data_IF_343105506353
#
_entry.id   IF_343105506353
#
_cell.length_a   1.000
_cell.length_b   1.000
_cell.length_c   1.000
_cell.angle_alpha   90.00
_cell.angle_beta   90.00
_cell.angle_gamma   90.00
#
_symmetry.space_group_name_H-M   'P 1'
#
loop_
_entity.id
_entity.type
_entity.pdbx_description
1 polymer ?
#
# COMPACT_ATOMS: atom_id res chain seq x y z
N UNK A 1 -12.20 30.32 12.60
CA UNK A 1 -11.28 29.95 13.61
C UNK A 1 -12.19 28.29 14.36
N UNK A 2 -13.55 28.47 13.87
CA UNK A 2 -14.50 27.08 14.38
C UNK A 2 -14.45 26.13 13.18
N UNK A 3 -13.90 26.14 12.42
CA UNK A 3 -13.79 25.44 11.41
C UNK A 3 -12.59 24.63 11.54
N UNK A 4 -11.90 25.62 11.99
CA UNK A 4 -10.16 24.65 11.96
C UNK A 4 -10.01 23.97 13.51
N UNK A 5 -11.16 24.43 14.84
CA UNK A 5 -11.14 23.41 16.02
C UNK A 5 -11.96 22.28 15.27
N UNK A 6 -13.46 22.22 14.85
CA UNK A 6 -13.77 20.86 14.41
C UNK A 6 -13.14 20.30 13.17
N UNK A 7 -11.91 20.57 12.34
CA UNK A 7 -10.99 20.12 11.77
C UNK A 7 -10.08 19.30 12.64
N UNK A 8 -9.30 19.61 13.61
CA UNK A 8 -8.62 19.47 14.25
C UNK A 8 -8.48 17.85 14.49
N UNK A 9 -9.89 17.39 15.40
CA UNK A 9 -9.76 16.16 15.66
C UNK A 9 -9.99 15.46 14.51
N UNK A 10 -10.63 15.48 13.60
CA UNK A 10 -9.83 14.74 11.99
C UNK A 10 -8.50 14.09 11.51
N UNK A 11 -8.51 15.85 11.64
CA UNK A 11 -6.78 15.69 10.91
C UNK A 11 -5.82 14.85 12.05
N UNK A 12 -5.72 14.60 13.35
CA UNK A 12 -4.79 14.47 14.70
C UNK A 12 -5.60 12.61 14.21
N UNK A 13 -6.50 12.45 14.43
CA UNK A 13 -7.05 11.15 14.62
C UNK A 13 -6.40 10.71 13.07
N UNK A 14 -6.66 11.17 11.99
CA UNK A 14 -6.30 9.88 10.43
C UNK A 14 -4.91 9.96 10.68
N UNK A 15 -4.12 10.80 11.42
CA UNK A 15 -2.46 10.72 11.16
C UNK A 15 -1.60 9.99 12.21
N UNK A 16 -2.71 9.95 13.61
CA UNK A 16 -2.27 8.79 14.75
C UNK A 16 -2.59 7.57 14.12
N UNK A 17 -3.41 7.09 13.18
CA UNK A 17 -3.37 5.74 13.13
C UNK A 17 -2.68 5.22 11.96
N UNK A 18 -2.21 6.24 11.49
CA UNK A 18 -1.04 6.16 10.45
C UNK A 18 0.66 5.72 10.79
N UNK A 19 0.74 6.78 11.90
CA UNK A 19 2.02 7.37 13.07
C UNK A 19 2.02 5.62 13.95
N UNK A 20 0.62 4.99 14.48
CA UNK A 20 0.76 3.77 15.02
C UNK A 20 1.59 2.96 14.30
N UNK A 21 0.74 2.75 12.55
CA UNK A 21 1.01 2.16 11.65
C UNK A 21 3.31 2.11 11.55
N UNK A 22 3.64 3.11 11.49
CA UNK A 22 4.87 3.56 11.11
C UNK A 22 5.62 3.05 12.23
N UNK A 23 5.54 3.39 13.31
CA UNK A 23 5.98 3.20 15.15
C UNK A 23 6.21 1.53 14.75
N UNK A 24 5.69 0.63 14.46
CA UNK A 24 5.43 -0.35 14.74
C UNK A 24 6.26 -0.90 13.80
N UNK A 25 6.44 -0.64 12.43
CA UNK A 25 7.49 -0.93 11.32
C UNK A 25 8.57 -0.39 11.76
N UNK A 26 8.52 0.75 12.36
CA UNK A 26 9.88 1.01 12.51
C UNK A 26 10.83 0.67 13.66
N UNK A 27 9.53 0.00 14.81
CA UNK A 27 10.60 -1.00 15.87
C UNK A 27 10.57 -2.35 15.30
N UNK A 28 10.11 -2.84 14.63
CA UNK A 28 9.80 -4.53 14.12
C UNK A 28 10.07 -4.97 12.97
N UNK A 29 10.69 -3.86 11.94
CA UNK A 29 10.77 -4.03 10.83
C UNK A 29 12.01 -3.65 10.13
N UNK A 30 12.68 -4.76 9.74
CA UNK A 30 14.47 -4.77 9.30
C UNK A 30 14.18 -3.77 8.01
N UNK A 31 15.62 -4.03 7.65
CA UNK A 31 16.30 -3.06 6.29
C UNK A 31 15.57 -1.93 5.87
N UNK A 32 15.18 -1.99 4.64
CA UNK A 32 14.51 -1.11 3.59
C UNK A 32 12.95 -0.43 4.70
N UNK A 33 12.42 -1.50 4.76
CA UNK A 33 11.45 -1.23 5.42
C UNK A 33 11.04 -0.51 7.10
N UNK A 34 12.13 -0.73 7.74
CA UNK A 34 12.41 0.01 8.34
C UNK A 34 12.40 1.76 8.12
N UNK A 35 13.45 1.59 7.37
CA UNK A 35 13.91 3.23 6.73
C UNK A 35 12.76 3.68 6.51
N UNK A 36 12.06 2.54 5.50
CA UNK A 36 10.58 3.34 5.09
C UNK A 36 9.47 4.02 6.07
N UNK A 37 9.54 2.81 7.43
CA UNK A 37 8.51 3.54 8.15
C UNK A 37 8.74 4.69 9.19
N UNK A 38 10.28 5.30 9.29
CA UNK A 38 11.14 5.97 10.08
C UNK A 38 10.50 7.29 8.72
N UNK A 39 10.87 7.39 7.24
CA UNK A 39 10.50 8.58 6.41
C UNK A 39 9.09 8.75 6.58
N UNK A 40 8.21 7.55 6.72
CA UNK A 40 6.54 7.82 7.08
C UNK A 40 6.29 8.82 8.04
N UNK A 41 6.56 8.63 9.00
CA UNK A 41 6.50 8.64 10.11
C UNK A 41 6.81 10.27 10.69
N UNK A 42 8.22 10.76 9.93
CA UNK A 42 8.32 12.51 9.38
C UNK A 42 7.77 13.05 8.82
N UNK A 43 7.59 12.77 7.39
CA UNK A 43 6.53 12.55 7.02
C UNK A 43 5.10 13.34 7.42
N UNK A 44 4.14 12.40 8.00
CA UNK A 44 3.54 12.62 8.93
C UNK A 44 3.46 13.71 9.96
N UNK A 45 4.50 13.86 10.46
CA UNK A 45 4.35 14.65 11.78
C UNK A 45 4.96 16.04 11.23
N UNK A 46 5.48 16.11 10.21
CA UNK A 46 5.73 17.60 9.07
C UNK A 46 3.83 17.75 8.60
N UNK A 47 3.65 17.05 7.82
CA UNK A 47 2.59 17.17 7.38
C UNK A 47 1.27 17.66 8.40
N UNK A 48 1.22 17.37 9.45
CA UNK A 48 0.19 17.44 10.93
C UNK A 48 0.33 19.11 11.22
N UNK A 49 1.75 19.49 11.22
CA UNK A 49 2.85 20.50 11.47
C UNK A 49 2.06 21.57 10.50
N UNK A 50 2.18 21.16 9.28
CA UNK A 50 1.90 22.40 8.20
C UNK A 50 0.15 22.22 8.01
N UNK A 51 -0.40 21.39 8.23
CA UNK A 51 -1.91 21.28 8.05
C UNK A 51 -2.35 22.28 9.18
N UNK A 52 -1.64 22.01 10.74
CA UNK A 52 -2.23 22.69 11.95
C UNK A 52 -1.83 23.88 11.94
N UNK A 53 -0.66 24.61 12.07
CA UNK A 53 0.10 25.88 12.27
C UNK A 53 0.44 26.44 10.65
N UNK A 54 0.79 26.04 9.79
CA UNK A 54 1.17 26.66 8.91
C UNK A 54 0.04 27.00 8.00
N UNK A 55 -0.89 26.02 7.61
CA UNK A 55 -2.01 26.07 7.26
C UNK A 55 -3.21 27.91 7.78
N UNK A 56 -2.94 27.33 9.11
CA UNK A 56 -3.60 27.92 9.82
C UNK A 56 -3.26 29.74 10.18
N UNK A 57 -2.05 30.08 9.95
CA UNK A 57 -1.41 31.56 9.78
C UNK A 57 -1.94 31.84 8.41
N UNK A 58 -1.57 31.21 7.57
CA UNK A 58 -1.38 31.18 5.84
C UNK A 58 -3.50 31.84 5.78
N UNK A 59 -3.95 31.31 6.05
CA UNK A 59 -5.53 31.42 6.45
C UNK A 59 -5.83 32.69 6.90
N UNK A 60 -5.52 33.11 8.18
CA UNK A 60 -5.62 34.32 9.08
C UNK A 60 -4.96 35.60 8.36
N UNK A 61 -3.27 35.48 7.56
CA UNK A 61 -2.79 36.22 6.62
C UNK A 61 -3.53 36.64 5.53
N UNK A 62 -4.04 35.94 4.57
CA UNK A 62 -5.51 36.08 3.28
C UNK A 62 -6.14 37.26 4.06
N UNK A 63 -6.79 36.31 5.16
CA UNK A 63 -8.17 36.93 6.05
C UNK A 63 -7.64 38.53 5.99
N UNK A 64 -6.86 38.70 7.03
CA UNK A 64 -6.17 39.86 7.20
C UNK A 64 -5.77 40.90 5.88
N UNK A 65 -5.39 40.30 4.61
CA UNK A 65 -5.32 41.17 3.65
C UNK A 65 -6.38 41.14 2.50
N UNK A 66 -7.79 41.33 3.07
CA UNK A 66 -8.57 41.51 3.13
C UNK A 66 -9.58 40.22 1.94
N UNK A 67 -9.17 38.94 2.03
CA UNK A 67 -10.12 37.79 1.19
C UNK A 67 -10.60 37.76 2.11
N UNK A 68 -12.13 38.53 2.40
CA UNK A 68 -13.02 38.02 3.39
C UNK A 68 -14.20 37.36 2.84
N UNK A 69 -14.59 37.55 1.31
CA UNK A 69 -15.53 37.14 0.78
C UNK A 69 -15.82 35.40 0.85
N UNK A 70 -16.57 34.47 1.22
CA UNK A 70 -17.02 33.43 1.25
C UNK A 70 -16.81 32.79 -0.20
N UNK A 71 -16.88 33.10 -1.35
CA UNK A 71 -16.56 32.74 -2.71
C UNK A 71 -14.90 32.34 -2.81
N UNK A 72 -14.61 32.78 -1.73
CA UNK A 72 -12.45 32.62 -2.09
C UNK A 72 -12.76 31.39 -1.29
N UNK A 73 -13.75 31.14 -0.41
CA UNK A 73 -13.01 29.87 0.71
C UNK A 73 -13.88 28.63 0.04
N UNK A 74 -14.95 28.86 -0.98
CA UNK A 74 -15.15 27.38 -1.67
C UNK A 74 -16.70 27.50 -1.08
N UNK A 75 -17.86 27.42 -2.17
CA UNK A 75 -19.19 26.95 -1.11
C UNK A 75 -19.38 25.63 -1.63
N UNK A 76 -19.89 24.99 -0.71
CA UNK A 76 -20.49 23.34 -1.21
C UNK A 76 -21.79 23.48 -1.17
N UNK A 77 -22.24 22.97 -2.42
CA UNK A 77 -23.58 23.12 -2.64
C UNK A 77 -24.42 21.50 -1.84
N UNK A 78 -25.00 21.80 -1.04
CA UNK A 78 -25.67 20.60 -0.56
C UNK A 78 -26.44 19.92 -1.30
N UNK A 79 -25.94 18.22 -1.88
CA UNK A 79 -26.40 17.37 -2.27
C UNK A 79 -27.42 16.98 -1.70
N UNK A 80 -28.50 16.29 -2.48
CA UNK A 80 -29.71 15.46 -1.82
C UNK A 80 -29.33 14.26 -1.26
N UNK A 81 -29.29 13.52 -0.29
CA UNK A 81 -28.80 12.62 0.21
C UNK A 81 -29.05 11.14 -0.81
N UNK A 82 -27.71 10.50 -0.97
CA UNK A 82 -27.62 9.11 -1.88
C UNK A 82 -28.13 8.19 -1.03
N UNK A 83 -28.85 6.97 -1.37
CA UNK A 83 -29.20 5.83 -0.91
C UNK A 83 -28.55 5.05 -0.80
N UNK A 84 -27.31 5.05 -0.09
CA UNK A 84 -26.24 4.00 0.31
C UNK A 84 -26.56 2.75 0.88
N UNK A 85 -27.12 2.82 2.16
CA UNK A 85 -27.98 1.55 2.65
C UNK A 85 -28.92 0.65 2.27
N UNK A 86 -29.68 1.33 1.78
CA UNK A 86 -30.95 0.51 0.88
C UNK A 86 -30.06 0.45 -0.55
N UNK A 87 -29.51 0.13 -0.81
CA UNK A 87 -28.28 -0.44 -2.12
C UNK A 87 -27.59 -1.16 -1.33
N UNK A 88 -26.96 -2.09 0.00
CA UNK A 88 -26.12 -2.06 0.47
C UNK A 88 -25.84 -3.70 -0.22
N UNK A 89 -27.03 -4.25 -0.23
CA UNK A 89 -27.16 -6.21 -1.06
C UNK A 89 -26.08 -5.82 -2.41
N UNK A 90 -26.43 -4.90 -3.06
CA UNK A 90 -25.63 -4.59 -4.34
C UNK A 90 -24.20 -4.33 -4.00
N UNK A 91 -23.63 -3.43 -3.02
CA UNK A 91 -21.99 -3.25 -2.60
C UNK A 91 -21.54 -4.46 -2.03
N UNK A 92 -22.40 -5.07 -1.37
CA UNK A 92 -21.98 -6.31 -0.63
C UNK A 92 -21.87 -7.84 -1.69
N UNK A 93 -22.67 -7.56 -2.64
CA UNK A 93 -22.54 -8.74 -3.81
C UNK A 93 -21.47 -8.60 -4.31
N UNK A 94 -21.29 -7.36 -4.57
CA UNK A 94 -19.89 -6.63 -5.84
C UNK A 94 -18.68 -7.23 -5.39
N UNK A 95 -18.69 -6.81 -3.82
CA UNK A 95 -16.98 -7.10 -3.05
C UNK A 95 -17.27 -8.54 -2.71
N UNK A 96 -17.83 -9.08 -2.85
CA UNK A 96 -18.04 -10.65 -2.27
C UNK A 96 -17.54 -11.50 -3.22
N UNK A 97 -17.97 -10.97 -4.59
CA UNK A 97 -18.00 -11.46 -6.15
C UNK A 97 -16.38 -11.32 -6.47
N UNK A 98 -15.71 -10.15 -5.81
CA UNK A 98 -14.58 -9.76 -6.31
C UNK A 98 -13.54 -10.66 -5.65
N UNK A 99 -13.58 -10.63 -4.03
CA UNK A 99 -12.77 -11.48 -3.38
C UNK A 99 -12.75 -13.25 -3.35
N UNK A 100 -14.30 -13.52 -3.76
CA UNK A 100 -14.38 -14.81 -4.01
C UNK A 100 -13.69 -15.27 -5.37
N UNK A 101 -14.13 -14.47 -6.58
CA UNK A 101 -12.78 -14.45 -7.91
C UNK A 101 -11.87 -14.81 -7.82
N UNK A 102 -11.30 -13.84 -6.62
CA UNK A 102 -9.13 -13.43 -7.06
C UNK A 102 -9.34 -14.72 -5.88
N UNK A 103 -9.76 -15.07 -4.53
CA UNK A 103 -9.07 -16.23 -3.64
C UNK A 103 -9.49 -17.83 -4.85
N UNK A 104 -10.41 -18.30 -5.45
CA UNK A 104 -10.61 -18.68 -6.35
C UNK A 104 -9.32 -19.09 -7.07
N UNK A 105 -9.12 -17.89 -7.96
CA UNK A 105 -8.09 -17.21 -9.17
C UNK A 105 -6.33 -18.21 -8.26
N UNK A 106 -6.20 -17.80 -6.99
CA UNK A 106 -5.10 -17.98 -6.13
C UNK A 106 -5.34 -19.08 -5.78
N UNK A 107 -6.19 -19.75 -5.41
CA UNK A 107 -6.39 -21.64 -5.26
C UNK A 107 -5.75 -22.01 -6.41
N UNK A 108 -6.51 -21.93 -7.52
CA UNK A 108 -5.61 -22.76 -8.75
C UNK A 108 -4.36 -22.52 -9.47
N UNK A 109 -3.88 -21.28 -8.65
CA UNK A 109 -2.81 -21.22 -9.11
C UNK A 109 -1.64 -21.82 -8.36
N UNK A 110 -2.28 -22.29 -6.94
CA UNK A 110 -1.66 -22.64 -5.79
C UNK A 110 -1.44 -24.18 -6.32
N UNK A 111 -2.75 -24.96 -6.53
CA UNK A 111 -2.97 -26.35 -7.39
C UNK A 111 -2.51 -26.46 -8.53
N UNK A 112 -1.73 -25.19 -9.37
CA UNK A 112 -0.88 -25.36 -10.78
C UNK A 112 0.60 -25.38 -10.32
N UNK A 113 0.89 -25.28 -8.98
CA UNK A 113 2.22 -25.44 -8.56
C UNK A 113 3.10 -24.20 -8.40
N UNK A 114 2.72 -22.75 -8.93
CA UNK A 114 2.91 -21.83 -9.40
C UNK A 114 2.76 -20.84 -8.02
N UNK A 115 2.05 -21.77 -6.77
CA UNK A 115 2.16 -20.84 -5.60
C UNK A 115 0.61 -19.69 -5.70
N UNK A 116 -0.10 -19.37 -4.53
CA UNK A 116 -1.48 -19.04 -4.56
C UNK A 116 -0.66 -16.78 -4.81
N UNK A 117 0.50 -17.09 -4.20
CA UNK A 117 0.86 -15.34 -4.40
C UNK A 117 2.65 -15.70 -4.72
N UNK A 118 2.95 -14.64 -5.69
CA UNK A 118 4.75 -14.74 -5.80
C UNK A 118 5.17 -13.99 -5.11
N UNK A 119 6.20 -14.66 -3.91
CA UNK A 119 6.99 -13.92 -3.22
C UNK A 119 8.31 -13.75 -3.58
N UNK A 120 7.70 -12.31 -3.07
CA UNK A 120 9.97 -12.03 -2.89
C UNK A 120 11.16 -12.55 -2.58
N UNK A 121 12.49 -12.41 -3.12
CA UNK A 121 13.49 -13.39 -3.22
C UNK A 121 13.65 -13.02 -1.29
N UNK A 122 13.27 -11.70 -0.72
CA UNK A 122 13.50 -11.57 1.23
C UNK A 122 12.08 -12.46 1.95
N UNK A 123 11.50 -13.19 1.28
CA UNK A 123 10.70 -14.15 1.54
C UNK A 123 10.50 -15.51 1.17
N UNK A 124 10.99 -15.33 0.40
CA UNK A 124 11.82 -17.13 -0.10
C UNK A 124 12.86 -17.50 -0.01
N UNK A 125 13.76 -16.54 0.25
CA UNK A 125 15.32 -17.06 0.21
C UNK A 125 15.89 -17.45 -1.09
N UNK A 126 17.33 -17.02 -1.64
CA UNK A 126 17.74 -17.04 -2.67
C UNK A 126 18.41 -16.41 -3.19
N UNK A 127 19.02 -16.39 -4.27
CA UNK A 127 20.05 -15.38 -5.16
C UNK A 127 19.66 -14.84 -5.87
N UNK A 128 19.61 -13.36 -5.77
CA UNK A 128 19.38 -12.54 -7.01
C UNK A 128 21.04 -12.20 -7.78
N UNK A 129 21.22 -11.79 -8.70
CA UNK A 129 22.28 -11.80 -9.87
C UNK A 129 21.66 -10.66 -10.63
N UNK A 130 22.13 -9.56 -10.72
CA UNK A 130 21.92 -8.18 -11.77
C UNK A 130 22.95 -8.57 -12.61
N UNK A 131 22.56 -8.35 -13.82
CA UNK A 131 23.49 -8.25 -14.75
C UNK A 131 23.24 -7.34 -15.89
N UNK A 132 24.40 -6.64 -16.28
CA UNK A 132 24.51 -5.07 -16.90
C UNK A 132 24.92 -5.62 -18.46
N UNK A 133 24.07 -6.24 -19.34
CA UNK A 133 24.16 -6.55 -20.65
C UNK A 133 24.51 -5.37 -21.87
N UNK A 134 25.62 -5.71 -22.77
CA UNK A 134 26.16 -4.79 -23.64
C UNK A 134 24.70 -4.25 -24.29
N UNK A 135 24.10 -4.63 -24.97
CA UNK A 135 22.56 -4.67 -25.65
C UNK A 135 21.53 -4.33 -24.58
N UNK A 136 20.66 -3.72 -25.28
CA UNK A 136 19.16 -3.57 -24.51
C UNK A 136 17.97 -5.09 -25.34
N UNK A 137 18.08 -6.12 -24.36
CA UNK A 137 17.33 -7.27 -24.70
C UNK A 137 16.31 -6.80 -23.99
N UNK A 138 14.58 -7.86 -25.19
CA UNK A 138 13.58 -7.73 -24.56
C UNK A 138 13.63 -9.18 -23.95
N UNK A 139 12.25 -8.95 -23.33
CA UNK A 139 11.65 -9.98 -22.14
C UNK A 139 12.02 -11.82 -23.11
N UNK A 140 11.53 -11.66 -24.34
CA UNK A 140 11.94 -12.75 -25.19
C UNK A 140 13.19 -13.57 -25.35
N UNK A 141 13.66 -12.30 -25.80
CA UNK A 141 15.41 -12.80 -26.07
C UNK A 141 16.08 -13.06 -24.57
N UNK A 142 15.85 -12.58 -23.43
CA UNK A 142 15.56 -13.05 -21.99
C UNK A 142 15.50 -14.25 -21.40
N UNK A 143 14.56 -14.68 -21.88
CA UNK A 143 13.70 -16.28 -21.66
C UNK A 143 14.68 -17.10 -22.37
N UNK A 144 14.86 -17.02 -23.98
CA UNK A 144 15.20 -17.70 -24.78
C UNK A 144 16.94 -17.82 -24.70
N UNK A 145 17.89 -16.58 -24.28
CA UNK A 145 19.00 -16.88 -24.20
C UNK A 145 19.82 -16.84 -22.86
N UNK A 146 19.49 -15.63 -22.01
CA UNK A 146 19.55 -16.25 -21.05
C UNK A 146 19.54 -17.32 -20.12
N UNK A 147 17.92 -17.33 -19.60
CA UNK A 147 17.35 -18.45 -18.50
C UNK A 147 18.33 -19.95 -18.91
N UNK A 148 18.06 -20.07 -20.34
CA UNK A 148 19.03 -21.64 -20.20
C UNK A 148 19.87 -21.20 -19.61
N UNK A 149 21.33 -20.33 -19.71
CA UNK A 149 22.46 -20.88 -19.54
C UNK A 149 22.56 -20.80 -17.83
N UNK A 150 21.77 -20.06 -17.39
CA UNK A 150 21.22 -19.70 -16.03
C UNK A 150 20.98 -21.25 -15.25
N UNK A 151 19.54 -21.87 -16.04
CA UNK A 151 19.66 -23.00 -15.36
C UNK A 151 20.39 -23.96 -15.64
N UNK A 152 21.56 -24.41 -16.34
CA UNK A 152 22.42 -24.64 -16.66
C UNK A 152 23.16 -25.25 -15.59
N UNK A 153 23.91 -23.96 -14.76
CA UNK A 153 24.90 -23.44 -14.19
C UNK A 153 23.80 -23.84 -12.49
N UNK A 154 22.49 -23.39 -12.55
CA UNK A 154 21.86 -23.58 -11.54
C UNK A 154 21.25 -24.54 -10.86
N UNK A 155 21.02 -25.41 -11.95
CA UNK A 155 19.85 -26.59 -11.98
C UNK A 155 18.40 -25.63 -11.43
N UNK A 156 17.73 -24.95 -11.64
CA UNK A 156 16.69 -23.86 -11.35
C UNK A 156 16.20 -24.05 -12.17
N UNK A 157 14.74 -24.72 -11.89
CA UNK A 157 13.38 -24.46 -13.08
C UNK A 157 12.52 -23.31 -13.19
N UNK A 158 12.67 -22.70 -11.36
CA UNK A 158 12.02 -21.46 -11.08
C UNK A 158 12.49 -20.11 -11.33
N UNK A 159 13.09 -20.06 -12.20
CA UNK A 159 14.40 -18.93 -12.72
C UNK A 159 12.89 -17.62 -13.02
N UNK A 160 13.39 -16.54 -12.13
CA UNK A 160 12.32 -15.31 -12.39
C UNK A 160 13.49 -14.26 -12.93
N UNK A 161 12.80 -13.56 -14.43
CA UNK A 161 13.97 -12.58 -14.56
C UNK A 161 13.16 -11.29 -14.75
N UNK A 162 13.68 -10.24 -14.56
CA UNK A 162 13.19 -8.69 -14.71
C UNK A 162 14.15 -8.05 -15.48
N UNK A 163 13.36 -6.78 -16.26
CA UNK A 163 14.34 -5.93 -16.96
C UNK A 163 14.07 -4.54 -15.97
N UNK A 164 15.30 -4.16 -16.17
CA UNK A 164 15.22 -2.90 -15.42
C UNK A 164 14.62 -1.58 -16.43
N UNK A 165 13.85 -0.97 -16.21
CA UNK A 165 13.39 -0.17 -17.31
C UNK A 165 14.12 1.25 -17.89
N UNK A 166 14.60 1.27 -18.88
CA UNK A 166 15.65 2.52 -19.35
C UNK A 166 16.73 1.65 -19.09
N UNK A 167 17.27 0.97 -18.76
CA UNK A 167 18.43 -0.02 -18.56
C UNK A 167 19.06 -1.20 -19.63
N UNK A 168 20.12 -1.70 -19.66
CA UNK A 168 20.87 -2.90 -19.85
C UNK A 168 20.53 -4.16 -19.01
N UNK A 169 20.12 -3.56 -17.91
CA UNK A 169 20.50 -4.39 -16.33
C UNK A 169 19.10 -5.28 -16.63
N UNK A 170 19.35 -6.50 -16.43
CA UNK A 170 18.13 -7.55 -16.16
C UNK A 170 18.49 -8.32 -14.51
N UNK A 171 17.25 -8.20 -13.80
CA UNK A 171 17.59 -8.84 -12.76
C UNK A 171 17.10 -10.26 -12.08
N UNK A 172 18.13 -11.82 -12.39
CA UNK A 172 18.10 -12.93 -12.50
C UNK A 172 17.51 -13.43 -10.51
N UNK A 173 16.52 -13.91 -10.78
CA UNK A 173 16.54 -14.74 -9.07
C UNK A 173 16.29 -15.77 -9.37
N UNK A 174 17.05 -16.97 -8.40
CA UNK A 174 17.19 -18.49 -8.17
C UNK A 174 17.27 -18.45 -6.75
N UNK A 175 16.98 -19.96 -6.96
CA UNK A 175 17.26 -20.78 -5.46
C UNK A 175 18.93 -19.94 -4.76
N UNK A 176 18.79 -20.16 -3.63
CA UNK A 176 20.35 -20.05 -3.20
C UNK A 176 21.61 -21.26 -3.77
N UNK A 177 22.33 -19.88 -4.13
CA UNK A 177 23.47 -20.39 -4.83
C UNK A 177 24.62 -20.23 -3.56
N UNK A 178 25.70 -21.49 -3.30
CA UNK A 178 26.77 -21.22 -2.86
C UNK A 178 27.63 -20.49 -3.46
N UNK A 179 28.62 -19.87 -2.88
CA UNK A 179 29.70 -19.18 -3.31
C UNK A 179 30.40 -19.92 -4.83
N UNK A 180 30.27 -21.33 -5.03
CA UNK A 180 30.94 -22.01 -6.12
C UNK A 180 30.13 -21.81 -6.94
N UNK A 181 29.01 -22.08 -6.85
CA UNK A 181 27.85 -22.12 -7.68
C UNK A 181 27.46 -20.78 -8.66
N UNK A 182 27.87 -19.59 -8.00
CA UNK A 182 27.87 -18.15 -7.89
C UNK A 182 28.92 -17.88 -8.74
N UNK A 183 30.18 -18.40 -8.98
CA UNK A 183 31.55 -17.86 -9.45
C UNK A 183 31.40 -18.63 -10.46
N UNK A 184 31.07 -19.82 -10.71
CA UNK A 184 30.33 -20.57 -11.80
C UNK A 184 29.27 -19.54 -13.13
N UNK A 185 28.24 -19.28 -12.42
CA UNK A 185 27.49 -18.49 -12.38
C UNK A 185 28.02 -17.50 -13.12
N UNK A 186 28.72 -16.73 -12.53
CA UNK A 186 29.42 -15.29 -13.22
C UNK A 186 30.60 -15.50 -14.46
N UNK A 187 30.81 -16.68 -14.50
CA UNK A 187 31.93 -16.67 -15.79
C UNK A 187 31.15 -17.16 -16.95
N UNK A 188 30.46 -18.30 -16.87
CA UNK A 188 29.49 -18.78 -18.03
C UNK A 188 28.05 -17.35 -18.49
N UNK A 189 28.46 -16.26 -17.58
CA UNK A 189 27.15 -15.56 -18.21
C UNK A 189 28.21 -14.87 -19.02
N UNK A 190 29.68 -13.91 -18.29
CA UNK A 190 30.58 -13.43 -18.58
C UNK A 190 31.03 -14.06 -20.21
N UNK A 191 31.19 -15.32 -20.29
CA UNK A 191 31.65 -15.40 -21.85
C UNK A 191 30.57 -15.86 -22.18
N UNK A 192 29.38 -16.24 -21.99
CA UNK A 192 28.12 -16.30 -22.88
C UNK A 192 27.76 -15.04 -23.68
N UNK A 193 27.99 -13.74 -22.96
CA UNK A 193 27.58 -12.42 -23.51
C UNK A 193 28.79 -11.28 -23.58
N UNK A 194 29.77 -11.56 -23.30
CA UNK A 194 30.93 -11.12 -23.82
C UNK A 194 30.93 -9.72 -22.57
N UNK A 195 30.97 -10.36 -21.12
CA UNK A 195 30.37 -8.54 -20.47
C UNK A 195 31.43 -8.50 -19.51
N UNK A 196 32.22 -7.17 -19.11
CA UNK A 196 32.89 -6.70 -18.14
C UNK A 196 32.94 -7.38 -16.77
N UNK A 197 34.00 -7.17 -16.56
CA UNK A 197 34.01 -8.27 -15.01
C UNK A 197 33.57 -7.33 -13.97
N UNK A 198 32.69 -6.02 -13.90
CA UNK A 198 32.20 -5.29 -13.06
C UNK A 198 30.37 -5.29 -13.41
N UNK A 199 29.85 -6.22 -14.39
CA UNK A 199 28.65 -6.06 -14.99
C UNK A 199 28.09 -6.85 -14.03
N UNK A 200 28.31 -7.76 -13.18
CA UNK A 200 27.73 -8.92 -12.69
C UNK A 200 28.05 -8.04 -10.92
N UNK A 201 26.86 -8.20 -10.47
CA UNK A 201 26.52 -8.27 -9.42
C UNK A 201 25.22 -9.21 -8.56
N UNK A 202 25.83 -9.76 -7.59
CA UNK A 202 24.96 -10.83 -6.98
C UNK A 202 24.78 -10.73 -5.61
N UNK A 203 23.53 -10.78 -4.86
CA UNK A 203 22.85 -10.30 -3.76
C UNK A 203 22.74 -11.80 -3.15
N UNK A 204 22.62 -12.54 -1.96
CA UNK A 204 22.42 -13.78 -1.19
C UNK A 204 21.78 -13.62 -0.04
N UNK A 205 19.94 -14.10 -0.14
CA UNK A 205 19.57 -14.15 1.02
C UNK A 205 19.30 -15.81 1.38
N UNK A 206 19.58 -15.93 2.21
CA UNK A 206 19.69 -17.42 2.91
C UNK A 206 17.72 -17.78 3.41
N UNK A 207 17.20 -18.58 3.30
CA UNK A 207 16.25 -18.93 3.82
C UNK A 207 15.54 -18.57 5.31
N UNK A 208 17.04 -19.24 5.94
CA UNK A 208 16.80 -18.60 7.15
C UNK A 208 16.04 -17.39 8.22
N UNK A 209 16.81 -16.04 7.17
CA UNK A 209 16.94 -15.13 6.94
C UNK A 209 15.28 -14.47 6.89
N UNK A 210 15.22 -15.23 5.55
CA UNK A 210 14.27 -15.15 4.78
C UNK A 210 12.65 -15.09 5.87
N UNK A 211 12.77 -16.56 6.44
CA UNK A 211 11.57 -17.06 7.31
C UNK A 211 11.48 -15.66 8.55
N UNK A 212 12.66 -15.59 9.09
CA UNK A 212 12.60 -14.39 10.38
C UNK A 212 12.04 -13.40 9.52
N UNK A 213 12.86 -12.44 8.53
CA UNK A 213 11.72 -11.29 8.10
C UNK A 213 10.05 -11.62 7.58
N UNK A 214 9.74 -12.38 7.18
CA UNK A 214 8.16 -12.89 7.01
C UNK A 214 7.76 -12.88 8.51
N UNK A 215 8.38 -13.86 8.91
CA UNK A 215 7.16 -14.11 10.09
C UNK A 215 7.23 -12.66 11.19
N UNK A 216 8.42 -11.69 10.92
CA UNK A 216 8.50 -10.57 11.80
C UNK A 216 7.50 -8.90 10.89
N UNK A 217 7.31 -9.57 9.70
CA UNK A 217 6.35 -9.00 8.91
C UNK A 217 5.04 -9.06 9.56
N UNK A 218 4.39 -10.14 8.98
CA UNK A 218 2.95 -10.80 9.51
C UNK A 218 3.12 -10.56 11.58
N UNK A 219 3.84 -10.18 11.83
CA UNK A 219 3.69 -10.22 13.27
C UNK A 219 3.39 -8.32 13.65
N UNK A 220 4.19 -7.55 12.72
CA UNK A 220 4.23 -6.11 12.87
C UNK A 220 2.72 -5.79 12.34
N UNK A 221 2.28 -6.59 11.12
CA UNK A 221 1.09 -5.96 10.66
C UNK A 221 -0.17 -6.50 11.63
N UNK A 222 -0.41 -7.60 12.29
CA UNK A 222 -1.30 -7.88 13.55
C UNK A 222 -0.96 -6.88 14.69
N UNK A 223 0.36 -6.45 15.58
CA UNK A 223 0.67 -5.51 16.24
C UNK A 223 0.09 -4.42 15.94
N UNK A 224 0.24 -3.52 14.84
CA UNK A 224 0.02 -2.02 13.95
C UNK A 224 -1.85 -2.32 14.12
N UNK A 225 -2.44 -3.56 13.62
CA UNK A 225 -3.74 -3.39 13.37
C UNK A 225 -4.46 -3.96 14.82
N UNK A 226 -4.11 -4.12 15.76
CA UNK A 226 -4.57 -4.22 16.94
C UNK A 226 -4.71 -2.85 17.88
N UNK A 227 -3.27 -2.01 17.64
CA UNK A 227 -3.19 -0.76 18.40
C UNK A 227 -4.27 0.01 17.74
N UNK A 228 -3.98 0.29 16.37
CA UNK A 228 -4.95 0.93 15.57
C UNK A 228 -6.77 0.89 16.01
N UNK A 229 -7.04 -0.70 15.95
CA UNK A 229 -8.09 -1.24 16.68
C UNK A 229 -8.85 -0.77 18.44
N UNK A 230 -7.56 -0.72 18.91
CA UNK A 230 -7.71 0.03 20.51
C UNK A 230 -8.28 1.47 20.66
N UNK A 231 -6.93 2.09 19.61
CA UNK A 231 -7.25 3.59 19.62
C UNK A 231 -8.35 3.78 18.57
N UNK A 232 -8.98 3.31 17.94
CA UNK A 232 -10.50 3.55 17.22
C UNK A 232 -11.68 3.67 18.63
N UNK A 233 -11.20 2.42 18.96
CA UNK A 233 -12.54 1.85 20.37
C UNK A 233 -12.19 3.14 21.61
N UNK A 234 -10.93 3.19 22.22
CA UNK A 234 -10.63 4.72 22.66
C UNK A 234 -11.46 5.86 22.34
N UNK A 235 -10.99 6.06 21.28
CA UNK A 235 -11.28 7.44 20.56
C UNK A 235 -13.32 8.16 20.26
N UNK A 236 -13.56 6.57 19.80
CA UNK A 236 -15.07 6.51 19.16
C UNK A 236 -16.19 6.29 20.95
N UNK A 237 -15.31 5.39 21.57
CA UNK A 237 -16.17 4.80 23.20
C UNK A 237 -17.82 4.24 22.88
N UNK A 238 -17.47 3.48 21.36
CA UNK A 238 -18.49 2.55 21.04
C UNK A 238 -17.72 1.32 20.12
N UNK A 239 -18.41 0.10 20.83
CA UNK A 239 -17.99 -1.03 19.70
C UNK A 239 -18.18 -1.43 18.69
N UNK A 240 -19.27 -1.05 18.13
CA UNK A 240 -19.88 -0.82 16.99
C UNK A 240 -19.44 -0.27 16.30
N UNK A 241 -18.72 1.08 16.35
CA UNK A 241 -17.56 2.07 15.19
C UNK A 241 -16.32 1.48 14.98
N UNK A 242 -15.83 0.71 16.28
CA UNK A 242 -14.63 -0.04 15.96
C UNK A 242 -14.79 -1.66 15.14
N UNK A 243 -15.64 -2.44 15.42
CA UNK A 243 -15.85 -3.48 14.93
C UNK A 243 -16.28 -3.12 13.38
N UNK A 244 -16.78 -1.98 13.42
CA UNK A 244 -17.53 -1.87 11.68
C UNK A 244 -15.99 -1.13 10.97
N UNK A 245 -14.73 -0.62 11.71
CA UNK A 245 -14.06 -0.06 11.51
C UNK A 245 -12.82 -1.63 11.17
N UNK A 246 -12.93 -2.86 11.64
CA UNK A 246 -12.37 -3.53 11.22
C UNK A 246 -12.61 -4.08 10.00
N UNK A 247 -14.22 -4.34 10.05
CA UNK A 247 -14.68 -4.86 9.01
C UNK A 247 -14.65 -4.40 7.58
N UNK A 248 -14.42 -2.65 7.65
CA UNK A 248 -13.68 -2.16 6.64
C UNK A 248 -12.42 -2.52 5.93
N UNK A 249 -11.46 -2.23 7.30
CA UNK A 249 -9.96 -2.56 7.06
C UNK A 249 -9.86 -3.85 6.42
N UNK A 250 -10.44 -5.37 7.03
CA UNK A 250 -10.48 -6.56 6.72
C UNK A 250 -10.84 -6.53 4.96
N UNK A 251 -11.83 -6.08 5.04
CA UNK A 251 -12.44 -5.83 3.58
C UNK A 251 -11.27 -5.09 2.43
N UNK A 252 -10.69 -4.19 2.84
CA UNK A 252 -9.47 -3.91 2.36
C UNK A 252 -8.26 -4.47 1.35
N UNK A 253 -8.17 -4.80 2.94
CA UNK A 253 -6.53 -5.64 2.90
C UNK A 253 -7.13 -6.57 1.77
N UNK A 254 -7.85 -8.06 1.97
CA UNK A 254 -8.72 -8.73 0.94
C UNK A 254 -8.75 -8.44 -0.04
N UNK A 255 -9.72 -7.12 -0.87
CA UNK A 255 -9.09 -6.54 -1.84
C UNK A 255 -7.97 -6.71 -2.54
N UNK A 256 -7.26 -5.85 -1.75
CA UNK A 256 -5.57 -5.59 -2.17
C UNK A 256 -4.25 -7.09 -2.46
N UNK A 257 -5.08 -8.26 -1.56
CA UNK A 257 -4.19 -9.39 -1.15
C UNK A 257 -4.80 -9.81 -2.45
N UNK A 258 -5.94 -9.99 -2.96
CA UNK A 258 -6.44 -10.70 -4.28
C UNK A 258 -6.00 -10.42 -5.60
N UNK A 259 -5.73 -8.97 -5.55
CA UNK A 259 -5.53 -8.21 -6.58
C UNK A 259 -3.37 -8.53 -6.60
N UNK A 260 -3.03 -8.68 -5.38
CA UNK A 260 -1.28 -8.90 -5.55
C UNK A 260 -1.32 -9.96 -6.51
N UNK A 261 -2.29 -11.42 -5.54
CA UNK A 261 -2.27 -12.72 -6.41
C UNK A 261 -2.81 -12.65 -7.54
N UNK A 262 -4.13 -11.82 -8.49
CA UNK A 262 -4.64 -11.83 -9.61
C UNK A 262 -3.57 -11.28 -10.50
N UNK A 263 -2.73 -10.31 -9.84
CA UNK A 263 -1.47 -9.18 -10.80
C UNK A 263 -0.12 -9.97 -11.05
N UNK A 264 0.25 -11.31 -10.00
CA UNK A 264 1.23 -12.41 -9.88
C UNK A 264 2.63 -10.78 -9.47
N UNK A 265 1.86 -9.58 -8.41
CA UNK A 265 2.82 -9.00 -8.25
C UNK A 265 3.46 -9.36 -7.17
N UNK A 266 4.75 -8.80 -6.89
CA UNK A 266 6.28 -10.00 -5.95
C UNK A 266 5.38 -9.75 -4.45
N UNK A 267 5.41 -10.38 -3.33
CA UNK A 267 4.97 -10.37 -2.08
C UNK A 267 6.24 -9.81 -1.39
N UNK A 268 6.65 -8.87 -0.99
CA UNK A 268 8.06 -8.61 -0.15
C UNK A 268 7.90 -7.53 1.02
N UNK A 269 8.84 -7.09 1.23
CA UNK A 269 8.86 -5.99 2.29
C UNK A 269 8.51 -4.95 1.23
N UNK A 270 8.12 -4.32 0.29
CA UNK A 270 7.58 -3.46 -0.38
C UNK A 270 5.80 -3.35 -0.26
N UNK A 271 5.64 -4.72 -0.12
CA UNK A 271 4.31 -5.76 0.19
C UNK A 271 3.47 -5.25 1.58
N UNK A 272 4.99 -5.18 2.86
CA UNK A 272 4.37 -4.90 4.03
C UNK A 272 3.94 -3.43 4.15
N UNK A 273 5.21 -2.43 3.33
CA UNK A 273 5.08 -0.96 3.33
C UNK A 273 3.83 -0.78 2.93
N UNK A 274 3.17 -1.15 1.72
CA UNK A 274 2.37 -0.80 0.90
C UNK A 274 1.42 -0.94 1.80
N UNK A 275 0.68 -2.36 2.41
CA UNK A 275 -0.19 -2.59 3.27
C UNK A 275 -0.58 -1.80 4.25
N UNK A 276 0.69 -1.20 4.95
CA UNK A 276 0.44 -0.57 6.22
C UNK A 276 0.18 1.06 5.91
N UNK A 277 0.18 1.12 4.93
CA UNK A 277 0.09 2.27 4.17
C UNK A 277 -1.58 2.71 3.73
N UNK A 278 -2.15 1.79 3.10
CA UNK A 278 -3.49 1.47 2.60
C UNK A 278 -4.21 1.23 4.09
N UNK A 279 -3.96 0.44 5.18
CA UNK A 279 -4.77 0.51 6.32
C UNK A 279 -4.54 1.92 7.03
N UNK A 280 -3.39 2.58 7.13
CA UNK A 280 -3.82 4.02 7.57
C UNK A 280 -4.47 4.64 6.22
N UNK A 281 -4.72 4.75 5.31
CA UNK A 281 -5.51 5.37 4.47
C UNK A 281 -7.27 5.24 4.56
N UNK A 282 -7.30 3.77 4.19
CA UNK A 282 -8.78 3.01 4.81
C UNK A 282 -9.07 3.56 6.12
N UNK A 283 -8.41 3.47 7.36
CA UNK A 283 -9.22 3.87 8.39
C UNK A 283 -9.33 5.08 8.50
N UNK A 284 -8.63 6.39 7.72
CA UNK A 284 -8.83 7.79 8.12
C UNK A 284 -9.72 7.96 7.37
N UNK A 285 -10.41 7.36 6.21
CA UNK A 285 -11.34 7.64 5.35
C UNK A 285 -12.60 7.23 6.53
N UNK A 286 -12.40 5.91 6.82
CA UNK A 286 -13.72 5.80 7.61
C UNK A 286 -13.64 6.55 8.94
N UNK A 287 -13.20 7.06 9.55
CA UNK A 287 -12.97 7.68 10.79
C UNK A 287 -13.91 9.49 10.40
N UNK A 288 -13.53 9.38 8.65
CA UNK A 288 -14.15 11.17 8.57
C UNK A 288 -15.57 10.07 8.37
N UNK A 289 -16.39 9.52 7.67
CA UNK A 289 -17.90 9.31 7.71
C UNK A 289 -17.98 9.02 9.33
N UNK A 290 -17.16 8.13 10.01
CA UNK A 290 -18.06 7.79 11.53
C UNK A 290 -17.71 9.22 12.41
N UNK A 291 -17.08 10.35 12.05
CA UNK A 291 -17.16 11.24 12.74
C UNK A 291 -18.20 12.31 12.53
N UNK A 292 -18.63 12.36 10.99
CA UNK A 292 -19.84 12.60 10.61
C UNK A 292 -21.22 11.88 11.23
N UNK A 293 -21.62 10.49 11.06
CA UNK A 293 -22.43 9.67 11.56
C UNK A 293 -22.42 10.31 13.30
N UNK A 294 -21.54 10.71 13.99
CA UNK A 294 -21.39 11.07 15.42
C UNK A 294 -22.14 12.29 15.56
N UNK A 295 -21.71 13.35 14.75
CA UNK A 295 -21.83 14.70 14.66
C UNK A 295 -23.41 14.71 14.48
N UNK A 296 -23.82 13.94 13.04
CA UNK A 296 -25.28 13.88 12.98
C UNK A 296 -26.39 12.83 13.93
N UNK A 297 -25.68 12.19 14.52
CA UNK A 297 -26.39 11.61 16.04
C UNK A 297 -26.63 12.67 17.26
N UNK A 298 -25.58 13.16 16.70
CA UNK A 298 -26.01 14.54 18.14
C UNK A 298 -27.15 15.85 17.78
N UNK A 299 -27.57 15.46 16.38
CA UNK A 299 -28.51 16.15 16.24
C UNK A 299 -29.85 15.55 15.90
N UNK A 300 -30.00 14.53 16.06
CA UNK A 300 -30.63 13.48 15.16
C UNK A 300 -32.18 13.95 16.09
N UNK A 301 -33.35 13.79 15.14
CA UNK A 301 -34.59 14.28 15.63
C UNK A 301 -35.36 13.38 15.70
N UNK A 302 -36.81 13.15 16.53
CA UNK A 302 -37.70 11.88 16.56
C UNK A 302 -37.85 11.23 15.04
N UNK A 303 -38.26 11.82 14.48
CA UNK A 303 -38.68 11.94 13.21
C UNK A 303 -37.79 11.28 12.49
N UNK A 304 -36.45 11.19 12.27
CA UNK A 304 -35.34 10.60 11.50
C UNK A 304 -35.01 9.67 11.71
N UNK A 305 -34.92 8.29 10.38
CA UNK A 305 -34.66 7.10 10.93
C UNK A 305 -32.58 7.35 10.70
N UNK A 306 -32.12 6.42 11.16
CA UNK A 306 -30.95 5.78 11.54
C UNK A 306 -30.32 5.38 9.91
N UNK A 307 -31.35 5.30 8.88
CA UNK A 307 -30.97 4.38 7.92
C UNK A 307 -30.84 6.16 6.75
N UNK A 308 -31.81 6.99 7.27
CA UNK A 308 -31.63 8.46 6.40
C UNK A 308 -29.98 9.14 7.09
N UNK A 309 -29.90 9.32 8.52
CA UNK A 309 -28.90 9.68 9.16
C UNK A 309 -27.71 9.22 8.62
N UNK A 310 -27.35 7.94 8.38
CA UNK A 310 -26.35 7.46 7.22
C UNK A 310 -26.45 7.57 6.15
N UNK A 311 -27.08 7.49 5.07
CA UNK A 311 -27.15 7.97 3.58
C UNK A 311 -26.93 9.51 4.04
N UNK A 312 -27.27 10.49 5.02
CA UNK A 312 -27.21 12.12 4.53
C UNK A 312 -25.57 11.86 4.99
N UNK A 313 -24.89 11.56 6.40
CA UNK A 313 -23.65 11.23 6.57
C UNK A 313 -22.34 11.16 5.60
N UNK A 314 -22.80 9.94 4.52
CA UNK A 314 -22.32 9.63 3.60
C UNK A 314 -22.10 10.49 2.85
N UNK A 315 -23.14 11.42 2.53
CA UNK A 315 -23.30 11.97 1.44
C UNK A 315 -22.62 13.33 1.38
N UNK A 316 -22.65 13.83 2.56
CA UNK A 316 -21.84 14.77 3.35
C UNK A 316 -20.00 14.76 3.10
N UNK A 317 -19.99 13.79 3.16
CA UNK A 317 -18.28 13.73 3.13
C UNK A 317 -17.79 12.81 1.89
N UNK A 318 -19.00 12.56 1.07
CA UNK A 318 -18.35 11.81 -0.09
C UNK A 318 -17.43 13.18 -1.33
N UNK A 319 -17.84 14.31 -0.96
CA UNK A 319 -16.87 14.88 -2.05
C UNK A 319 -15.22 14.78 -1.29
N UNK A 320 -15.30 14.87 0.31
CA UNK A 320 -14.08 15.02 0.88
C UNK A 320 -13.45 13.73 -0.06
N UNK A 321 -14.04 12.36 0.30
CA UNK A 321 -13.22 11.10 0.10
C UNK A 321 -13.16 11.16 -1.03
N UNK A 322 -13.52 11.31 -2.65
CA UNK A 322 -13.60 11.44 -3.41
C UNK A 322 -12.17 11.96 -4.05
N UNK A 323 -12.55 13.30 -3.08
CA UNK A 323 -10.71 14.42 -3.50
C UNK A 323 -9.64 13.79 -3.09
N UNK A 324 -9.95 13.45 -1.86
CA UNK A 324 -8.99 12.94 -0.99
C UNK A 324 -7.85 11.44 -1.91
N UNK A 325 -9.01 10.42 -2.73
CA UNK A 325 -8.53 9.38 -2.99
C UNK A 325 -8.23 9.97 -4.76
N UNK A 326 -8.80 10.84 -5.50
CA UNK A 326 -7.78 11.29 -6.38
C UNK A 326 -6.76 12.06 -6.16
N UNK A 327 -6.75 12.49 -5.52
CA UNK A 327 -5.50 13.55 -5.33
C UNK A 327 -4.52 12.75 -5.26
N UNK A 328 -4.59 11.39 -4.16
CA UNK A 328 -3.61 10.47 -4.09
C UNK A 328 -3.63 9.52 -5.04
N UNK A 329 -4.37 9.28 -5.92
CA UNK A 329 -4.62 8.62 -6.84
C UNK A 329 -3.62 9.11 -7.96
N UNK A 330 -3.63 10.58 -8.22
CA UNK A 330 -2.62 11.72 -9.01
C UNK A 330 -1.25 11.71 -8.75
N UNK A 331 -0.99 11.39 -7.21
CA UNK A 331 0.46 11.52 -6.82
C UNK A 331 1.17 10.02 -7.29
N UNK A 332 0.19 8.60 -6.84
CA UNK A 332 0.51 7.44 -6.71
C UNK A 332 0.96 7.18 -8.58
N UNK A 333 0.00 7.82 -9.45
CA UNK A 333 0.37 7.50 -10.77
C UNK A 333 1.67 8.48 -11.14
N UNK A 334 1.74 9.26 -10.75
CA UNK A 334 2.94 9.99 -10.71
C UNK A 334 4.01 9.26 -10.36
N UNK A 335 3.98 8.71 -9.63
CA UNK A 335 5.02 7.95 -8.94
C UNK A 335 5.08 6.20 -9.73
N UNK A 336 3.96 6.02 -10.02
CA UNK A 336 4.58 4.98 -11.04
C UNK A 336 5.18 5.03 -13.11
N UNK A 337 4.29 6.44 -13.44
CA UNK A 337 5.25 6.56 -14.60
C UNK A 337 7.14 7.31 -13.99
N UNK A 338 6.95 8.12 -13.52
CA UNK A 338 8.38 8.86 -13.16
C UNK A 338 9.57 7.61 -11.98
N UNK A 339 8.61 7.03 -11.70
CA UNK A 339 9.68 6.41 -10.33
C UNK A 339 10.65 5.33 -10.73
N UNK A 340 12.11 4.45 -10.48
CA UNK A 340 12.28 3.84 -10.49
C UNK A 340 11.32 2.29 -10.10
N UNK A 341 12.47 1.07 -10.68
CA UNK A 341 11.08 -0.32 -10.41
C UNK A 341 11.24 -0.25 -8.81
N UNK A 342 11.61 -0.23 -8.08
CA UNK A 342 11.05 -0.33 -6.69
C UNK A 342 10.33 0.62 -6.05
N UNK A 343 10.35 1.89 -6.78
CA UNK A 343 8.80 3.22 -6.53
C UNK A 343 7.49 2.20 -7.16
N UNK A 344 8.21 1.79 -8.50
CA UNK A 344 6.84 1.72 -9.14
C UNK A 344 6.23 0.22 -8.55
N UNK A 345 6.51 -0.63 -8.39
CA UNK A 345 6.19 -1.73 -7.03
C UNK A 345 5.69 -1.36 -6.11
N UNK A 346 6.02 -0.11 -5.61
CA UNK A 346 5.27 0.08 -4.24
C UNK A 346 3.94 1.07 -4.66
N UNK A 347 4.09 1.34 -5.74
CA UNK A 347 2.56 2.65 -6.49
C UNK A 347 1.69 1.93 -7.06
N UNK A 348 1.84 0.62 -7.85
CA UNK A 348 0.76 -0.03 -8.48
C UNK A 348 -0.14 -0.52 -7.67
N UNK A 349 0.24 -0.60 -6.24
CA UNK A 349 -1.04 -1.71 -5.56
C UNK A 349 -2.04 -0.58 -5.10
N UNK A 350 -0.92 0.61 -4.75
CA UNK A 350 -1.68 1.75 -4.22
C UNK A 350 -2.51 2.76 -4.66
N UNK A 351 -2.48 2.17 -6.01
CA UNK A 351 -3.38 2.60 -7.21
C UNK A 351 -4.85 1.70 -7.36
N UNK A 352 -4.94 0.81 -6.56
CA UNK A 352 -6.05 -0.05 -6.38
C UNK A 352 -6.80 0.45 -5.33
#
# INVERSE_FOLDING_TARGET
KIGYQKALSAIVDGNITTLIAAAVLAIKGSGSVKGFAQTLALGIVVSMFTALVVSKLVMNALYALGMKDVKWYGTFKERQPINFVGKKKIWFSVSVLVIVAGLAYMGINAGSGKGALAYSLEFKGGTSTTVEFNDDMTIQEIEQNVVPVVAEVTGDNDIQTQKVAGTTQVVIKTKELDLDKRTELDEKLTEAFDLSDTAITAENISGAISQEVKHDAIISVIIATIFMLIYIWIRFKDVRFATSAVAALLHDVLVVLVFYGAARISVGNTFIACMLTIVGYSINATIVIFDRIRENLAEMKRKDTLEDLVNNSITQTLTRSIFTSLTTFIMVAVLYVMGVASVKEFALPLMV
#
